data_IF_653941553789
#
_entry.id   IF_653941553789
#
_cell.length_a   1.000
_cell.length_b   1.000
_cell.length_c   1.000
_cell.angle_alpha   90.00
_cell.angle_beta   90.00
_cell.angle_gamma   90.00
#
_symmetry.space_group_name_H-M   'P 1'
#
loop_
_entity.id
_entity.type
_entity.pdbx_description
1 polymer ?
#
# COMPACT_ATOMS: atom_id res chain seq x y z
N UNK A 1 31.13 -63.11 -60.15
CA UNK A 1 30.19 -62.24 -60.82
C UNK A 1 29.99 -61.24 -59.90
N UNK A 2 30.93 -59.80 -59.98
CA UNK A 2 30.57 -59.14 -59.44
C UNK A 2 29.52 -57.63 -59.17
N UNK A 3 29.21 -57.61 -58.22
CA UNK A 3 28.11 -56.36 -58.66
C UNK A 3 28.38 -55.05 -57.51
N UNK A 4 28.95 -54.12 -57.80
CA UNK A 4 28.82 -52.73 -57.12
C UNK A 4 28.13 -52.05 -56.83
N UNK A 5 27.78 -51.44 -55.19
CA UNK A 5 27.46 -51.01 -54.60
C UNK A 5 26.88 -49.62 -54.31
N UNK A 6 26.65 -48.51 -54.87
CA UNK A 6 26.63 -47.19 -55.06
C UNK A 6 26.58 -46.71 -53.92
N UNK A 7 26.89 -46.30 -53.46
CA UNK A 7 26.60 -44.77 -51.71
C UNK A 7 25.62 -43.48 -52.56
N UNK A 8 24.89 -43.74 -52.25
CA UNK A 8 23.84 -42.05 -52.09
C UNK A 8 24.55 -41.40 -50.83
N UNK A 9 24.80 -40.49 -51.26
CA UNK A 9 25.28 -39.38 -50.43
C UNK A 9 23.60 -39.01 -49.85
N UNK A 10 23.34 -39.04 -48.58
CA UNK A 10 22.01 -37.90 -47.95
C UNK A 10 22.57 -36.75 -47.44
N UNK A 11 22.38 -35.18 -48.35
CA UNK A 11 22.51 -34.32 -47.30
C UNK A 11 21.11 -34.07 -46.53
N UNK A 12 21.58 -34.13 -45.28
CA UNK A 12 20.50 -33.53 -44.08
C UNK A 12 20.96 -32.08 -44.02
N UNK A 13 19.66 -31.67 -45.25
CA UNK A 13 19.83 -30.03 -44.59
C UNK A 13 19.25 -29.83 -43.60
N UNK A 14 20.27 -29.08 -42.79
CA UNK A 14 20.02 -28.83 -41.28
C UNK A 14 19.05 -27.52 -41.02
N UNK A 15 18.16 -26.92 -41.02
CA UNK A 15 17.40 -25.73 -40.92
C UNK A 15 17.87 -25.30 -39.19
N UNK A 16 18.83 -24.62 -39.05
CA UNK A 16 19.28 -23.47 -37.96
C UNK A 16 17.58 -22.98 -37.96
N UNK A 17 16.87 -23.07 -36.75
CA UNK A 17 16.07 -22.08 -36.52
C UNK A 17 16.95 -21.18 -35.49
N UNK A 18 17.13 -20.16 -35.90
CA UNK A 18 17.60 -18.75 -34.74
C UNK A 18 16.50 -18.40 -34.21
N UNK A 19 16.80 -18.39 -32.57
CA UNK A 19 15.97 -18.15 -31.56
C UNK A 19 16.56 -16.71 -31.58
N UNK A 20 15.71 -16.05 -32.66
CA UNK A 20 15.57 -14.47 -31.94
C UNK A 20 15.42 -14.62 -30.27
N UNK A 21 16.23 -14.12 -29.45
CA UNK A 21 16.02 -13.64 -28.13
C UNK A 21 15.52 -12.06 -28.50
N UNK A 22 14.84 -11.35 -28.29
CA UNK A 22 13.98 -10.57 -28.34
C UNK A 22 14.70 -10.05 -26.89
N UNK A 23 15.98 -9.22 -26.88
CA UNK A 23 16.27 -8.40 -25.65
C UNK A 23 14.84 -7.42 -25.44
N UNK A 24 14.51 -6.97 -24.19
CA UNK A 24 13.71 -6.09 -24.24
C UNK A 24 14.39 -4.97 -24.58
N UNK A 25 14.02 -3.86 -24.97
CA UNK A 25 14.59 -2.48 -25.66
C UNK A 25 14.68 -1.79 -23.90
N UNK A 26 15.74 -1.57 -23.94
CA UNK A 26 16.43 -0.90 -22.45
C UNK A 26 15.67 0.79 -22.67
N UNK A 27 14.35 0.33 -22.56
CA UNK A 27 13.66 1.87 -22.34
C UNK A 27 14.57 2.34 -21.17
N UNK A 28 14.86 3.39 -21.60
CA UNK A 28 15.57 3.91 -20.51
C UNK A 28 15.26 4.31 -19.17
N UNK A 29 15.59 3.57 -18.18
CA UNK A 29 15.32 3.49 -16.73
C UNK A 29 15.23 4.93 -16.27
N UNK A 30 14.62 5.81 -16.16
CA UNK A 30 14.33 7.26 -15.52
C UNK A 30 14.87 6.99 -14.43
N UNK A 31 16.21 7.38 -14.50
CA UNK A 31 17.43 7.67 -12.68
C UNK A 31 16.02 8.27 -12.29
N UNK A 32 15.13 7.37 -11.26
CA UNK A 32 14.82 8.38 -9.91
C UNK A 32 15.39 8.88 -9.51
N UNK A 33 14.84 10.62 -9.15
CA UNK A 33 15.59 10.96 -8.29
C UNK A 33 15.15 10.63 -6.76
N UNK A 34 15.25 9.83 -6.10
CA UNK A 34 14.64 8.93 -5.39
C UNK A 34 15.86 8.54 -4.04
N UNK A 35 16.03 9.49 -3.02
CA UNK A 35 17.01 9.12 -1.84
C UNK A 35 16.70 7.74 -0.84
N UNK A 36 17.32 6.98 -1.46
CA UNK A 36 16.40 5.45 -0.24
C UNK A 36 16.42 5.60 1.44
N UNK A 37 15.65 5.38 1.76
CA UNK A 37 15.47 5.57 2.89
C UNK A 37 16.19 4.71 3.96
N UNK A 38 16.24 3.37 3.46
CA UNK A 38 17.38 2.79 4.02
C UNK A 38 18.50 2.09 3.54
N UNK A 39 19.60 2.67 3.15
CA UNK A 39 20.99 2.69 2.69
C UNK A 39 21.32 0.76 2.65
N UNK A 40 21.91 0.58 1.71
CA UNK A 40 22.13 -1.18 1.50
C UNK A 40 20.63 -2.22 1.66
N UNK A 41 19.72 -1.37 1.16
CA UNK A 41 18.67 -2.04 0.96
C UNK A 41 18.45 -2.65 -0.25
N UNK A 42 17.73 -3.18 -1.12
CA UNK A 42 17.75 -3.67 -2.95
C UNK A 42 16.37 -2.36 -2.81
N UNK A 43 17.30 -1.73 -4.04
CA UNK A 43 15.93 -0.90 -4.94
C UNK A 43 15.27 -1.67 -5.72
N UNK A 44 13.84 -1.31 -5.86
CA UNK A 44 12.58 -1.90 -6.81
C UNK A 44 13.38 -1.90 -8.47
N UNK A 45 13.02 -2.80 -8.96
CA UNK A 45 13.25 -2.55 -10.51
C UNK A 45 11.72 -2.17 -10.78
N UNK A 46 11.49 -1.77 -11.99
CA UNK A 46 10.46 -1.45 -13.01
C UNK A 46 9.93 -3.16 -13.19
N UNK A 47 8.16 -2.77 -12.97
CA UNK A 47 7.63 -4.41 -12.77
C UNK A 47 6.80 -4.23 -13.94
N UNK A 48 6.17 -5.87 -14.59
CA UNK A 48 5.99 -5.89 -15.86
C UNK A 48 4.83 -5.29 -15.86
N UNK A 49 3.64 -4.84 -15.11
CA UNK A 49 2.46 -4.16 -14.71
C UNK A 49 2.55 -2.92 -14.66
N UNK A 50 1.26 -2.29 -14.53
CA UNK A 50 1.26 -0.67 -15.01
C UNK A 50 -0.28 -0.33 -14.81
N UNK A 51 -1.07 0.96 -15.29
CA UNK A 51 -2.13 1.10 -14.65
C UNK A 51 -3.24 1.00 -15.16
N UNK A 52 -3.23 -0.25 -16.13
CA UNK A 52 -4.41 -1.11 -16.63
C UNK A 52 -4.45 -2.04 -16.02
N UNK A 53 -3.23 -2.57 -15.05
CA UNK A 53 -3.35 -4.25 -14.52
C UNK A 53 -4.09 -3.83 -13.42
N UNK A 54 -5.33 -4.98 -13.32
CA UNK A 54 -5.53 -5.24 -11.48
C UNK A 54 -5.39 -5.64 -10.81
N UNK A 55 -5.51 -6.12 -9.63
CA UNK A 55 -5.54 -6.56 -7.63
C UNK A 55 -5.08 -8.00 -8.51
N UNK A 56 -5.96 -8.82 -9.31
CA UNK A 56 -6.16 -10.19 -9.86
C UNK A 56 -4.88 -10.43 -10.62
N UNK A 57 -4.26 -9.67 -11.54
CA UNK A 57 -3.26 -9.77 -12.64
C UNK A 57 -1.95 -9.90 -11.74
N UNK A 58 -1.68 -9.25 -10.70
CA UNK A 58 -0.59 -8.50 -10.10
C UNK A 58 -0.30 -9.82 -8.89
N UNK A 59 -1.37 -10.54 -8.66
CA UNK A 59 -1.90 -11.58 -7.81
C UNK A 59 -1.29 -13.05 -8.29
N UNK A 60 -1.87 -13.20 -9.82
CA UNK A 60 -1.93 -14.60 -10.45
C UNK A 60 -0.90 -15.45 -10.24
N UNK A 61 -1.29 -16.60 -10.25
CA UNK A 61 -0.58 -17.62 -9.49
C UNK A 61 0.47 -17.82 -8.02
N UNK A 62 -0.60 -16.71 -6.98
CA UNK A 62 0.42 -16.51 -5.83
C UNK A 62 -0.30 -17.52 -5.10
N UNK A 63 0.33 -18.33 -3.98
CA UNK A 63 -0.16 -19.12 -3.19
C UNK A 63 0.30 -18.30 -2.08
N UNK A 64 -1.27 -17.51 -0.73
CA UNK A 64 -0.84 -16.99 -0.01
C UNK A 64 -1.39 -17.83 1.51
N UNK A 65 -1.42 -19.50 1.12
CA UNK A 65 -1.80 -20.35 2.56
C UNK A 65 -1.18 -19.87 3.82
N UNK A 66 -1.75 -20.36 4.25
CA UNK A 66 -0.86 -19.71 5.71
C UNK A 66 -0.30 -18.75 6.18
N UNK A 67 -0.45 -17.47 5.14
CA UNK A 67 -0.16 -15.91 5.46
C UNK A 67 -1.24 -15.10 6.10
N UNK A 68 -1.18 -14.07 6.69
CA UNK A 68 -2.07 -13.25 7.22
C UNK A 68 -1.99 -11.84 7.05
N UNK A 69 -3.42 -11.63 7.03
CA UNK A 69 -3.06 -10.22 6.35
C UNK A 69 -4.37 -9.53 7.30
N UNK A 70 -4.15 -7.89 7.15
CA UNK A 70 -4.93 -7.29 8.37
C UNK A 70 -5.02 -6.03 7.15
N UNK A 71 -5.98 -5.91 6.51
CA UNK A 71 -6.81 -4.67 6.00
C UNK A 71 -7.82 -3.63 6.66
N UNK A 72 -7.29 -2.31 6.71
CA UNK A 72 -8.38 -0.85 7.41
C UNK A 72 -9.24 -0.66 6.26
N UNK A 73 -10.71 -0.39 6.45
CA UNK A 73 -11.45 0.15 6.04
C UNK A 73 -12.07 -1.35 4.31
N UNK A 74 -11.92 -2.29 4.91
CA UNK A 74 -12.39 -3.44 4.25
C UNK A 74 -13.43 -3.48 3.75
N UNK A 75 -14.46 -2.93 4.41
CA UNK A 75 -16.05 -2.71 4.05
C UNK A 75 -16.57 -2.12 2.30
N UNK A 76 -15.50 -1.36 1.74
CA UNK A 76 -15.98 -0.83 0.60
C UNK A 76 -14.98 -0.61 -0.14
N UNK A 77 -14.88 -0.44 -1.77
CA UNK A 77 -13.96 0.16 -2.77
C UNK A 77 -12.13 -0.29 -2.54
N UNK A 78 -11.84 0.02 -2.68
CA UNK A 78 -10.00 -0.44 -2.75
C UNK A 78 -10.11 -1.59 -1.32
N UNK A 79 -9.89 -1.30 0.31
CA UNK A 79 -10.14 -1.90 1.12
C UNK A 79 -10.82 -3.41 0.84
N UNK A 80 -12.26 -3.63 0.21
CA UNK A 80 -12.77 -4.38 -0.09
C UNK A 80 -12.30 -5.72 -0.77
N UNK A 81 -11.51 -4.89 -2.37
CA UNK A 81 -11.19 -5.38 -3.06
C UNK A 81 -9.79 -6.14 -2.85
N UNK A 82 -9.44 -5.54 -2.01
CA UNK A 82 -7.69 -6.06 -1.38
C UNK A 82 -7.85 -7.07 -0.11
N UNK A 83 -9.11 -7.37 0.47
CA UNK A 83 -9.51 -8.22 1.17
C UNK A 83 -10.15 -9.75 0.68
N UNK A 84 -10.67 -9.33 -0.63
CA UNK A 84 -11.30 -10.11 -1.63
C UNK A 84 -10.00 -10.84 -2.65
N UNK A 85 -9.20 -10.40 -2.94
CA UNK A 85 -8.61 -10.91 -3.69
C UNK A 85 -7.38 -11.09 -2.82
N UNK A 86 -6.59 -11.02 -1.86
CA UNK A 86 -5.71 -11.96 -1.06
C UNK A 86 -6.43 -13.42 -0.59
N UNK A 87 -7.63 -12.61 -0.24
CA UNK A 87 -8.59 -14.62 0.72
C UNK A 87 -8.54 -15.31 -0.53
N UNK A 88 -9.21 -14.56 -2.09
CA UNK A 88 -8.94 -15.47 -3.01
C UNK A 88 -7.49 -16.61 -3.70
N UNK A 89 -6.46 -15.13 -3.17
CA UNK A 89 -5.12 -16.66 -2.62
C UNK A 89 -4.55 -17.29 -1.64
N UNK A 90 -5.80 -17.16 -1.01
CA UNK A 90 -5.81 -18.22 -0.02
C UNK A 90 -5.20 -17.82 1.59
N UNK A 91 -4.72 -16.34 1.58
CA UNK A 91 -4.64 -15.52 2.96
C UNK A 91 -5.89 -15.57 3.91
N UNK A 92 -6.00 -15.62 5.01
CA UNK A 92 -6.59 -15.41 6.36
C UNK A 92 -6.38 -13.69 6.02
N UNK A 93 -7.30 -12.83 5.51
CA UNK A 93 -7.95 -11.60 5.77
C UNK A 93 -8.38 -11.20 7.28
N UNK A 94 -7.88 -10.42 8.29
CA UNK A 94 -8.66 -9.72 8.81
C UNK A 94 -9.12 -8.61 8.56
N UNK A 95 -10.67 -8.22 8.41
CA UNK A 95 -11.30 -7.55 7.77
C UNK A 95 -11.53 -5.91 8.59
N UNK A 96 -10.83 -4.94 8.44
CA UNK A 96 -11.42 -4.40 9.67
C UNK A 96 -11.93 -3.26 8.97
N UNK A 97 -13.32 -2.77 9.79
CA UNK A 97 -13.82 -1.52 9.71
C UNK A 97 -14.43 -0.76 10.95
N UNK A 98 -14.92 0.12 10.68
CA UNK A 98 -15.97 1.45 11.98
C UNK A 98 -16.58 0.98 12.91
N UNK A 99 -17.07 -0.36 11.92
CA UNK A 99 -18.47 -0.70 13.01
C UNK A 99 -18.64 -2.67 12.73
N UNK A 100 -18.13 -3.13 14.10
CA UNK A 100 -18.90 -4.59 13.47
C UNK A 100 -19.57 -5.22 12.52
N UNK A 101 -21.19 -4.16 12.61
CA UNK A 101 -22.04 -5.08 11.32
C UNK A 101 -20.95 -4.74 10.10
N UNK A 102 -20.34 -3.47 9.25
CA UNK A 102 -19.97 -3.36 8.64
C UNK A 102 -18.56 -4.47 8.57
N UNK A 103 -17.63 -4.84 9.14
CA UNK A 103 -16.64 -5.42 9.13
C UNK A 103 -17.31 -7.34 8.54
N UNK A 104 -18.46 -7.36 9.44
CA UNK A 104 -18.68 -9.08 9.66
C UNK A 104 -19.30 -8.93 8.01
N UNK A 105 -20.49 -7.83 7.94
CA UNK A 105 -21.12 -7.80 6.69
C UNK A 105 -20.00 -7.84 5.33
N UNK A 106 -18.78 -7.52 4.96
CA UNK A 106 -17.77 -7.74 4.34
C UNK A 106 -17.36 -8.74 3.94
N UNK A 107 -16.66 -9.05 5.35
CA UNK A 107 -15.90 -10.45 5.39
C UNK A 107 -16.90 -11.68 5.16
N UNK A 108 -18.17 -11.66 5.45
CA UNK A 108 -19.17 -12.63 5.10
C UNK A 108 -19.60 -12.74 3.37
N UNK A 109 -19.25 -12.00 2.88
CA UNK A 109 -19.24 -11.41 1.22
C UNK A 109 -18.15 -12.00 0.32
N UNK A 110 -16.96 -12.42 0.88
CA UNK A 110 -16.07 -13.01 0.42
C UNK A 110 -15.70 -14.14 0.50
N UNK A 111 -15.44 -14.76 -0.69
CA UNK A 111 -14.82 -16.29 -0.55
C UNK A 111 -13.42 -16.30 0.09
N UNK A 112 -13.27 -16.72 0.85
CA UNK A 112 -11.95 -17.14 1.50
C UNK A 112 -12.09 -17.31 2.89
N UNK A 113 -10.66 -17.34 3.48
CA UNK A 113 -10.45 -17.17 4.74
C UNK A 113 -10.94 -15.86 5.19
N UNK A 114 -11.55 -15.17 6.19
CA UNK A 114 -11.71 -13.88 6.85
C UNK A 114 -12.13 -13.65 8.19
N UNK A 115 -12.12 -12.67 8.44
CA UNK A 115 -12.29 -12.74 10.11
C UNK A 115 -12.68 -11.02 10.29
N UNK A 116 -13.63 -10.62 10.84
CA UNK A 116 -13.72 -9.16 11.00
C UNK A 116 -13.14 -9.05 11.86
N UNK A 117 -12.82 -7.61 12.04
CA UNK A 117 -12.42 -6.63 13.26
C UNK A 117 -13.25 -5.28 13.06
N UNK A 118 -13.30 -4.44 14.49
CA UNK A 118 -13.41 -3.25 14.74
C UNK A 118 -12.21 -2.17 14.97
N UNK A 119 -12.10 -1.29 14.17
CA UNK A 119 -11.16 -0.44 14.19
C UNK A 119 -11.94 0.95 13.87
N UNK A 120 -11.92 2.28 14.78
CA UNK A 120 -12.17 2.90 14.42
C UNK A 120 -11.08 3.90 14.57
N UNK A 121 -10.35 4.41 13.47
CA UNK A 121 -9.08 5.10 13.34
C UNK A 121 -9.39 6.42 14.48
N UNK A 122 -10.33 7.25 15.00
CA UNK A 122 -10.52 8.41 15.90
C UNK A 122 -10.49 7.57 17.37
N UNK A 123 -10.72 6.31 17.65
CA UNK A 123 -11.22 5.67 19.32
C UNK A 123 -9.93 4.96 19.42
N UNK A 124 -8.65 5.95 19.73
CA UNK A 124 -7.62 5.12 20.19
C UNK A 124 -7.54 4.06 21.30
N UNK A 125 -8.14 4.00 22.62
CA UNK A 125 -8.82 2.62 23.44
C UNK A 125 -9.23 1.47 22.51
N UNK A 126 -9.65 2.12 21.85
CA UNK A 126 -10.43 1.10 20.53
C UNK A 126 -9.54 0.36 19.43
N UNK A 127 -8.69 1.25 19.23
CA UNK A 127 -7.14 0.72 18.48
C UNK A 127 -6.17 -0.19 19.10
N UNK A 128 -6.19 0.07 20.14
CA UNK A 128 -5.55 -0.53 21.25
C UNK A 128 -5.98 -2.00 21.73
N UNK A 129 -7.23 -1.83 22.17
CA UNK A 129 -8.21 -3.30 22.27
C UNK A 129 -8.17 -4.19 20.62
N UNK A 130 -8.66 -3.55 19.75
CA UNK A 130 -8.03 -4.20 18.08
C UNK A 130 -6.58 -4.86 17.80
N UNK A 131 -5.78 -3.80 18.08
CA UNK A 131 -4.90 -4.42 18.24
C UNK A 131 -4.25 -5.61 19.00
N UNK A 132 -4.55 -5.83 20.48
CA UNK A 132 -4.70 -7.08 21.76
C UNK A 132 -5.55 -8.22 20.97
N UNK A 133 -6.29 -7.86 20.06
CA UNK A 133 -7.01 -9.09 19.25
C UNK A 133 -6.47 -9.69 18.69
N UNK A 134 -5.70 -8.94 17.89
CA UNK A 134 -4.70 -9.29 16.49
C UNK A 134 -3.60 -10.17 17.60
N UNK A 135 -3.13 -9.51 18.24
CA UNK A 135 -1.98 -10.11 19.08
C UNK A 135 -1.97 -11.42 19.83
N UNK A 136 -3.49 -11.23 19.92
CA UNK A 136 -4.23 -12.42 20.79
C UNK A 136 -4.04 -13.81 20.20
N UNK A 137 -4.27 -13.54 18.60
CA UNK A 137 -4.36 -14.59 18.08
C UNK A 137 -2.94 -15.69 17.76
N UNK A 138 -1.84 -15.13 18.55
CA UNK A 138 -0.63 -15.82 18.26
C UNK A 138 -0.42 -16.33 16.97
N UNK A 139 0.02 -15.31 15.65
CA UNK A 139 0.04 -15.81 14.83
C UNK A 139 1.39 -14.67 14.15
N UNK A 140 2.12 -14.85 12.80
CA UNK A 140 2.79 -13.53 12.71
C UNK A 140 1.39 -12.74 11.70
N UNK A 141 1.66 -11.15 11.12
CA UNK A 141 1.22 -10.80 10.76
C UNK A 141 1.90 -10.63 9.44
N UNK A 142 1.61 -11.01 8.08
CA UNK A 142 2.25 -10.96 7.14
C UNK A 142 2.26 -9.56 6.48
N UNK A 143 1.16 -9.04 6.45
CA UNK A 143 0.30 -8.16 5.79
C UNK A 143 -0.18 -6.66 6.53
N UNK A 144 0.21 -6.06 6.86
CA UNK A 144 -0.64 -4.99 7.16
C UNK A 144 -0.74 -3.73 6.58
N UNK A 145 -1.86 -3.63 5.78
CA UNK A 145 -2.31 -2.69 4.84
C UNK A 145 -3.48 -1.82 5.38
N UNK A 146 -2.83 -0.46 5.31
CA UNK A 146 -2.90 0.97 6.19
C UNK A 146 -4.04 1.62 4.64
N UNK A 147 -4.97 1.10 4.90
CA UNK A 147 -6.10 1.52 3.19
C UNK A 147 -6.98 2.46 3.76
N UNK A 148 -7.56 2.87 4.91
CA UNK A 148 -8.79 3.39 5.04
C UNK A 148 -8.64 4.55 5.33
N UNK A 149 -9.13 5.62 4.84
CA UNK A 149 -8.97 7.01 5.02
C UNK A 149 -10.14 7.99 4.26
N UNK A 150 -9.87 9.45 4.73
CA UNK A 150 -11.22 10.01 4.46
C UNK A 150 -10.83 11.50 3.79
N UNK A 151 -10.98 12.32 3.16
CA UNK A 151 -10.57 13.08 2.16
C UNK A 151 -11.76 14.21 1.79
N UNK A 152 -10.70 15.69 1.80
CA UNK A 152 -11.84 17.16 1.66
C UNK A 152 -12.85 17.37 1.97
N UNK A 153 -12.90 17.19 3.97
CA UNK A 153 -14.06 17.71 4.55
C UNK A 153 -14.60 18.93 3.86
N UNK A 154 -15.49 19.82 3.64
CA UNK A 154 -15.46 20.98 3.73
C UNK A 154 -15.30 22.32 4.50
N UNK A 155 -15.66 21.73 5.98
CA UNK A 155 -15.23 21.67 7.23
C UNK A 155 -14.68 21.50 7.81
N UNK A 156 -13.28 22.38 8.56
CA UNK A 156 -12.97 21.66 9.97
C UNK A 156 -13.87 20.76 10.56
N UNK A 157 -13.56 19.72 10.50
CA UNK A 157 -13.54 19.03 12.28
C UNK A 157 -12.16 18.50 13.19
N UNK A 158 -12.48 18.25 14.39
CA UNK A 158 -11.62 17.77 14.85
C UNK A 158 -11.73 16.34 15.67
N UNK A 159 -10.97 15.34 15.75
CA UNK A 159 -10.81 14.12 16.05
C UNK A 159 -9.51 14.06 17.12
N UNK A 160 -9.43 13.90 18.62
CA UNK A 160 -8.65 13.85 19.30
C UNK A 160 -7.68 15.33 19.82
N UNK A 161 -8.45 16.39 19.31
CA UNK A 161 -7.64 17.86 19.07
C UNK A 161 -6.82 17.79 17.88
N UNK A 162 -7.04 17.05 16.73
CA UNK A 162 -6.21 17.52 15.63
C UNK A 162 -7.47 17.39 14.36
N UNK A 163 -6.72 17.74 13.40
CA UNK A 163 -7.42 18.23 12.39
C UNK A 163 -8.02 16.57 11.64
N UNK A 164 -9.63 16.13 11.45
CA UNK A 164 -9.23 14.84 11.49
C UNK A 164 -9.19 13.95 10.23
N UNK A 165 -8.42 14.81 9.30
CA UNK A 165 -8.29 13.65 7.85
C UNK A 165 -6.64 13.31 8.57
N UNK A 166 -6.10 14.29 9.39
CA UNK A 166 -4.89 13.86 9.92
C UNK A 166 -4.63 12.84 11.48
N UNK A 167 -6.08 13.22 11.74
CA UNK A 167 -6.49 11.80 12.82
C UNK A 167 -6.52 10.50 12.11
N UNK A 168 -7.21 10.55 11.44
CA UNK A 168 -7.78 9.58 10.60
C UNK A 168 -6.94 8.83 9.98
N UNK A 169 -6.30 9.29 8.94
CA UNK A 169 -5.40 9.01 8.24
C UNK A 169 -3.91 8.98 8.16
N UNK A 170 -3.49 9.52 9.44
CA UNK A 170 -2.09 9.08 9.96
C UNK A 170 -2.35 8.59 11.13
N UNK A 171 -2.38 9.66 12.59
CA UNK A 171 -2.43 9.10 13.48
C UNK A 171 -2.77 7.58 14.26
N UNK A 172 -4.01 7.56 13.45
CA UNK A 172 -4.91 6.17 14.12
C UNK A 172 -3.94 4.75 13.38
N UNK A 173 -3.95 5.22 12.12
CA UNK A 173 -2.50 4.25 11.36
C UNK A 173 -1.30 4.00 12.07
N UNK A 174 -0.58 5.35 12.31
CA UNK A 174 0.11 5.38 13.65
C UNK A 174 0.10 4.37 14.48
N UNK A 175 -0.77 4.98 15.52
CA UNK A 175 -1.03 3.68 16.82
C UNK A 175 -0.69 1.99 16.59
N UNK A 176 -2.51 1.74 15.51
CA UNK A 176 -2.34 0.59 14.75
C UNK A 176 -1.05 -0.01 14.52
N UNK A 177 -0.55 0.52 14.10
CA UNK A 177 0.93 0.18 13.18
C UNK A 177 2.07 -0.32 14.43
N UNK A 178 1.79 0.83 15.12
CA UNK A 178 2.78 0.69 16.53
C UNK A 178 2.45 -0.72 17.32
N UNK A 179 1.59 -0.67 17.62
CA UNK A 179 0.72 -1.97 18.51
C UNK A 179 0.85 -3.53 18.13
N UNK A 180 1.08 -3.12 16.55
CA UNK A 180 1.12 -4.62 15.58
C UNK A 180 2.35 -4.74 15.43
N UNK A 181 3.81 -3.66 15.59
CA UNK A 181 5.07 -4.21 15.30
C UNK A 181 5.57 -5.48 15.46
N UNK A 182 5.04 -6.10 16.61
CA UNK A 182 5.60 -7.38 17.54
C UNK A 182 5.04 -8.77 15.99
N UNK A 183 3.65 -8.68 15.86
CA UNK A 183 3.13 -9.98 15.27
C UNK A 183 3.94 -9.79 13.62
N UNK A 184 3.99 -8.29 13.03
CA UNK A 184 4.57 -7.81 11.87
C UNK A 184 5.80 -8.39 11.69
N UNK A 185 6.97 -8.47 12.82
CA UNK A 185 8.48 -8.44 12.51
C UNK A 185 8.52 -9.90 13.04
N UNK A 186 7.83 -10.72 13.17
CA UNK A 186 7.34 -12.17 13.88
C UNK A 186 7.36 -12.56 12.51
N UNK A 187 6.66 -12.22 11.47
CA UNK A 187 6.54 -12.94 9.87
C UNK A 187 7.95 -13.25 9.17
N UNK A 188 7.55 -14.16 8.47
CA UNK A 188 9.19 -14.06 7.47
C UNK A 188 9.49 -12.72 6.79
N UNK A 189 8.44 -12.42 6.49
CA UNK A 189 8.67 -11.29 5.56
C UNK A 189 7.42 -10.43 5.77
N UNK A 190 7.61 -9.46 6.92
CA UNK A 190 6.29 -8.95 7.06
C UNK A 190 6.68 -7.18 6.58
N UNK A 191 5.46 -6.69 6.16
CA UNK A 191 4.77 -6.39 4.84
C UNK A 191 4.22 -4.51 5.30
N UNK A 192 4.09 -3.62 5.67
CA UNK A 192 3.61 -2.75 6.07
C UNK A 192 3.09 -1.94 4.66
N UNK A 193 2.03 -2.01 3.89
CA UNK A 193 1.50 -0.98 2.51
C UNK A 193 0.98 0.11 3.47
N UNK A 194 1.17 1.29 2.85
CA UNK A 194 0.82 2.86 3.33
C UNK A 194 0.38 3.50 2.00
N UNK A 195 -0.79 3.41 1.90
CA UNK A 195 -1.64 3.66 1.16
C UNK A 195 -2.02 5.38 1.29
N UNK A 196 -1.04 6.17 0.23
CA UNK A 196 -0.41 7.92 0.34
C UNK A 196 -1.62 7.98 -0.77
N UNK A 197 -1.84 8.99 -1.96
CA UNK A 197 -1.97 9.57 -2.61
C UNK A 197 -1.33 10.16 -3.72
N UNK A 198 -1.26 10.60 -4.79
CA UNK A 198 -0.55 11.68 -5.71
C UNK A 198 -0.66 13.41 -5.00
N UNK A 199 -1.95 13.57 -3.95
CA UNK A 199 -3.01 14.35 -3.16
C UNK A 199 -1.75 15.02 -2.37
N UNK A 200 -0.54 14.11 -1.84
CA UNK A 200 0.99 14.46 -1.27
C UNK A 200 1.06 15.87 -2.26
N UNK A 201 0.83 16.22 -3.15
CA UNK A 201 1.75 17.47 -4.01
C UNK A 201 0.75 18.38 -3.74
N UNK A 202 -0.13 18.52 -3.14
CA UNK A 202 -1.16 19.16 -2.77
C UNK A 202 -1.19 20.47 -1.27
N UNK A 203 -0.21 18.82 -0.65
CA UNK A 203 0.53 19.56 0.97
C UNK A 203 0.78 21.40 1.16
N UNK A 204 0.68 22.15 1.87
CA UNK A 204 1.30 23.02 2.63
C UNK A 204 2.68 23.19 1.87
N UNK A 205 3.20 23.98 1.32
CA UNK A 205 4.62 23.71 1.32
C UNK A 205 5.19 23.59 2.15
N UNK A 206 5.38 23.76 3.30
CA UNK A 206 6.14 23.08 4.18
C UNK A 206 6.09 21.51 4.84
N UNK A 207 4.85 21.12 3.93
CA UNK A 207 4.55 19.60 4.19
C UNK A 207 3.58 19.01 4.83
N UNK A 208 4.42 19.28 6.48
CA UNK A 208 3.30 19.03 7.49
C UNK A 208 3.42 20.09 8.14
N UNK A 209 2.41 20.90 8.38
CA UNK A 209 2.61 21.97 9.62
C UNK A 209 2.03 21.80 11.07
N UNK A 210 3.49 21.11 11.75
CA UNK A 210 3.32 20.79 12.88
C UNK A 210 2.68 21.74 14.03
N UNK A 211 2.72 22.84 14.03
CA UNK A 211 2.03 24.54 14.85
C UNK A 211 0.88 24.21 14.27
N UNK A 212 -0.05 23.75 13.27
CA UNK A 212 -1.77 23.78 13.00
C UNK A 212 -2.04 22.60 12.71
N UNK A 213 -1.80 21.14 13.51
CA UNK A 213 -2.21 20.13 13.51
C UNK A 213 -3.35 19.71 14.04
N UNK A 214 -4.40 20.85 14.55
CA UNK A 214 -5.70 21.10 15.22
C UNK A 214 -6.60 22.13 13.47
N UNK A 215 -5.63 22.67 12.55
CA UNK A 215 -6.36 23.55 11.77
C UNK A 215 -6.44 24.84 12.54
N UNK A 216 -6.27 25.00 13.56
CA UNK A 216 -6.85 26.73 14.22
C UNK A 216 -6.38 28.34 13.42
N UNK A 217 -5.19 27.37 12.83
CA UNK A 217 -4.80 28.80 12.50
C UNK A 217 -4.94 29.06 10.42
N UNK A 218 -5.79 27.91 9.97
CA UNK A 218 -6.37 28.05 8.65
C UNK A 218 -6.30 26.43 8.14
N UNK A 219 -7.61 26.38 7.83
CA UNK A 219 -7.89 25.11 7.31
C UNK A 219 -8.84 25.37 6.00
N UNK A 220 -7.60 24.39 4.99
CA UNK A 220 -8.01 23.92 3.40
C UNK A 220 -8.70 22.48 3.28
N UNK A 221 -9.74 22.07 3.01
CA UNK A 221 -9.68 20.61 2.53
C UNK A 221 -8.85 19.80 2.07
N UNK A 222 -7.93 20.71 0.61
CA UNK A 222 -7.02 19.42 -0.24
C UNK A 222 -5.91 19.63 0.41
N UNK A 223 -5.27 20.96 1.16
CA UNK A 223 -4.11 20.90 1.65
C UNK A 223 -4.15 20.06 3.00
N UNK A 224 -5.40 20.21 3.51
CA UNK A 224 -5.46 19.11 4.51
C UNK A 224 -5.33 17.98 4.40
N UNK A 225 -6.25 17.25 3.47
CA UNK A 225 -5.74 16.06 2.79
C UNK A 225 -4.62 15.79 2.32
N UNK A 226 -3.61 16.88 1.99
CA UNK A 226 -2.72 16.46 0.70
C UNK A 226 -1.62 16.28 2.20
N UNK A 227 -1.64 16.84 3.26
CA UNK A 227 -0.78 17.09 4.39
C UNK A 227 -0.64 15.46 4.72
N UNK A 228 -2.26 15.12 5.36
CA UNK A 228 -2.35 13.84 5.55
C UNK A 228 -1.38 13.15 4.61
N UNK A 229 -1.35 12.99 3.38
CA UNK A 229 -0.61 12.14 2.25
C UNK A 229 0.48 12.49 2.82
N UNK A 230 1.16 13.04 2.51
CA UNK A 230 2.60 13.45 3.04
C UNK A 230 3.09 12.77 4.05
N UNK A 231 2.05 12.59 5.42
CA UNK A 231 2.40 12.21 6.59
C UNK A 231 2.28 10.80 6.10
N UNK A 232 1.78 10.11 5.80
CA UNK A 232 1.37 8.67 5.09
C UNK A 232 3.06 8.15 4.80
N UNK A 233 3.38 9.06 3.64
CA UNK A 233 4.81 8.56 3.06
C UNK A 233 5.58 8.83 3.90
N UNK A 234 6.04 9.56 4.83
CA UNK A 234 6.74 10.11 5.77
C UNK A 234 6.71 9.01 6.76
N UNK A 235 5.53 8.87 7.38
CA UNK A 235 5.65 7.78 8.00
C UNK A 235 6.01 6.34 7.52
N UNK A 236 6.01 5.87 6.49
CA UNK A 236 6.22 4.34 6.04
C UNK A 236 7.81 4.74 5.73
N UNK A 237 8.27 6.14 5.26
CA UNK A 237 9.99 6.22 5.52
C UNK A 237 10.55 5.60 6.35
N UNK A 238 9.87 6.33 7.62
CA UNK A 238 10.49 6.37 8.91
C UNK A 238 10.56 5.15 9.35
N UNK A 239 9.35 4.27 9.64
CA UNK A 239 8.99 3.12 9.38
C UNK A 239 10.11 2.29 8.97
N UNK A 240 10.43 2.13 7.45
CA UNK A 240 10.93 1.72 6.98
C UNK A 240 12.52 1.71 7.58
N UNK A 241 13.30 2.51 7.85
CA UNK A 241 14.05 3.15 8.67
C UNK A 241 14.43 2.17 9.98
N UNK A 242 12.90 2.57 10.88
CA UNK A 242 13.36 1.74 12.50
C UNK A 242 13.06 -0.03 12.05
N UNK A 243 12.37 -0.32 10.87
CA UNK A 243 12.50 -2.08 10.32
C UNK A 243 13.87 -2.33 9.62
N UNK A 244 14.95 -1.28 9.46
CA UNK A 244 16.10 -1.57 8.94
C UNK A 244 17.06 -3.15 9.55
N UNK A 245 16.73 -3.51 10.85
CA UNK A 245 17.41 -4.46 11.38
C UNK A 245 17.13 -5.99 11.40
N UNK A 246 15.42 -5.59 10.47
CA UNK A 246 14.58 -6.59 10.61
C UNK A 246 14.15 -7.78 9.23
N UNK A 247 13.88 -8.46 8.67
CA UNK A 247 13.12 -8.47 7.76
C UNK A 247 11.94 -8.19 7.22
N UNK A 248 10.92 -7.31 7.69
CA UNK A 248 9.99 -6.56 7.64
C UNK A 248 10.36 -5.75 7.04
N UNK A 249 9.45 -4.68 6.31
CA UNK A 249 9.70 -3.63 5.56
C UNK A 249 7.90 -2.63 5.23
N UNK A 250 8.41 -1.47 4.70
CA UNK A 250 7.45 -0.34 4.67
C UNK A 250 7.93 0.15 3.47
N UNK A 251 6.06 0.19 2.93
CA UNK A 251 6.42 1.05 1.34
C UNK A 251 5.06 1.84 1.46
N UNK A 252 5.10 3.04 0.77
CA UNK A 252 4.07 3.97 0.46
C UNK A 252 3.68 3.43 -0.87
N UNK A 253 2.15 4.43 -1.29
CA UNK A 253 1.89 4.05 -2.88
C UNK A 253 0.47 5.17 -3.00
N UNK A 254 0.46 5.74 -4.26
CA UNK A 254 -0.78 6.51 -5.00
C UNK A 254 -1.44 5.14 -5.85
N UNK A 255 -3.05 4.81 -5.66
CA UNK A 255 -3.45 3.79 -5.76
C UNK A 255 -4.03 4.04 -7.35
N UNK A 256 -3.86 5.79 -7.75
CA UNK A 256 -4.67 6.38 -8.57
C UNK A 256 -5.83 7.12 -8.43
N UNK A 257 -6.24 7.40 -9.32
CA UNK A 257 -7.89 8.24 -9.30
C UNK A 257 -9.44 7.44 -9.40
N UNK A 258 -9.56 6.92 -8.26
CA UNK A 258 -10.67 5.81 -8.54
C UNK A 258 -12.27 6.30 -7.93
N UNK A 259 -13.44 6.58 -8.74
CA UNK A 259 -14.82 6.97 -8.28
C UNK A 259 -15.06 5.58 -6.86
N UNK A 260 -14.67 6.64 -5.44
CA UNK A 260 -14.85 5.66 -4.86
C UNK A 260 -16.10 5.77 -3.68
N UNK A 261 -16.12 5.68 -2.63
CA UNK A 261 -16.88 6.26 -1.67
C UNK A 261 -15.93 7.52 -0.63
N UNK A 262 -14.52 7.21 -0.95
CA UNK A 262 -13.71 8.73 -1.05
C UNK A 262 -14.06 9.93 -1.14
N UNK A 263 -14.92 9.95 -1.93
CA UNK A 263 -14.90 11.37 -2.43
C UNK A 263 -17.02 11.94 -1.75
N UNK A 264 -17.44 11.04 -0.96
CA UNK A 264 -18.61 11.28 -0.51
C UNK A 264 -18.59 12.59 0.33
N UNK A 265 -18.00 13.14 0.36
CA UNK A 265 -17.73 14.57 1.05
C UNK A 265 -17.68 15.94 0.31
N UNK A 266 -17.16 15.33 -1.47
CA UNK A 266 -17.38 16.30 -2.68
C UNK A 266 -18.83 16.83 -2.75
N UNK A 267 -18.76 18.12 -3.68
CA UNK A 267 -20.01 18.49 -4.70
C UNK A 267 -20.00 17.05 -5.39
N UNK A 268 -21.50 16.78 -5.68
CA UNK A 268 -22.26 15.56 -6.47
C UNK A 268 -21.75 15.98 -7.90
N UNK A 269 -20.88 15.32 -8.56
CA UNK A 269 -20.70 15.40 -9.82
C UNK A 269 -20.65 14.09 -10.97
N UNK A 270 -20.94 14.16 -12.26
CA UNK A 270 -21.02 13.03 -13.23
C UNK A 270 -19.70 13.16 -13.02
N UNK A 271 -18.68 11.46 -12.94
CA UNK A 271 -17.81 11.07 -13.26
C UNK A 271 -18.13 10.32 -14.78
N UNK A 272 -17.48 11.09 -15.42
CA UNK A 272 -16.98 10.35 -17.08
C UNK A 272 -15.56 9.00 -16.96
N UNK A 273 -16.22 7.91 -16.36
CA UNK A 273 -15.30 6.62 -16.16
C UNK A 273 -14.30 6.51 -17.20
N UNK A 274 -14.99 6.76 -18.45
CA UNK A 274 -14.20 6.66 -19.68
C UNK A 274 -12.92 7.61 -20.38
N UNK A 275 -12.62 8.83 -19.45
CA UNK A 275 -12.02 9.47 -19.14
C UNK A 275 -10.39 8.58 -18.43
N UNK A 276 -9.31 8.44 -19.06
CA UNK A 276 -7.82 7.49 -18.85
C UNK A 276 -7.77 8.23 -18.08
N UNK A 277 -7.75 9.36 -17.17
CA UNK A 277 -7.42 9.63 -15.55
C UNK A 277 -7.75 8.61 -14.89
N UNK A 278 -8.95 7.90 -15.03
CA UNK A 278 -9.84 7.35 -13.80
C UNK A 278 -9.21 5.69 -13.98
N UNK A 279 -9.23 4.59 -12.78
CA UNK A 279 -8.91 3.73 -12.76
C UNK A 279 -10.67 3.02 -12.14
N UNK A 280 -10.86 1.79 -12.55
CA UNK A 280 -11.78 1.05 -12.04
C UNK A 280 -11.52 0.47 -10.41
N UNK A 281 -11.92 -0.07 -10.01
CA UNK A 281 -11.64 -0.42 -8.16
C UNK A 281 -10.37 -1.51 -8.17
N UNK A 282 -10.71 -2.48 -9.10
CA UNK A 282 -9.63 -4.03 -9.33
C UNK A 282 -8.28 -3.05 -9.81
N UNK A 283 -8.21 -2.47 -10.88
CA UNK A 283 -6.68 -1.69 -11.44
C UNK A 283 -6.30 -0.59 -10.04
N UNK A 284 -7.54 0.28 -9.47
CA UNK A 284 -6.86 1.24 -8.58
C UNK A 284 -6.13 0.50 -7.21
N UNK A 285 -7.09 -1.33 -7.33
CA UNK A 285 -6.02 -2.05 -6.50
C UNK A 285 -5.17 -2.80 -6.72
N UNK A 286 -4.46 -2.54 -7.73
CA UNK A 286 -3.31 -3.62 -7.98
C UNK A 286 -2.08 -3.04 -7.64
N UNK A 287 -1.86 -1.65 -7.20
CA UNK A 287 -0.13 -1.25 -6.64
C UNK A 287 -0.49 -1.54 -5.58
N UNK A 288 -1.59 -1.67 -4.77
CA UNK A 288 -1.39 -2.12 -3.12
C UNK A 288 -1.39 -3.61 -2.99
N UNK A 289 -1.57 -4.32 -3.62
CA UNK A 289 -1.96 -6.08 -3.69
C UNK A 289 -0.52 -6.23 -3.98
N UNK A 290 0.37 -5.64 -5.02
CA UNK A 290 1.62 -5.67 -5.38
C UNK A 290 2.73 -5.77 -4.82
N UNK A 291 2.51 -4.35 -4.01
CA UNK A 291 3.40 -4.10 -2.87
C UNK A 291 2.99 -5.00 -1.52
N UNK A 292 2.39 -5.35 -1.30
CA UNK A 292 2.00 -6.30 -0.51
C UNK A 292 2.76 -7.74 -0.44
N UNK A 293 1.95 -8.38 -1.86
CA UNK A 293 2.86 -9.93 -2.04
C UNK A 293 3.67 -10.05 -3.08
N UNK A 294 4.24 -9.23 -4.22
CA UNK A 294 5.19 -9.66 -5.12
C UNK A 294 6.81 -9.76 -4.68
N UNK A 295 6.98 -11.27 -4.66
CA UNK A 295 8.53 -11.47 -4.52
C UNK A 295 9.61 -10.28 -5.19
N UNK A 296 9.55 -9.56 -6.16
CA UNK A 296 10.25 -8.88 -6.84
C UNK A 296 10.36 -7.63 -5.35
N UNK A 297 9.40 -7.29 -4.53
CA UNK A 297 9.93 -6.81 -3.47
C UNK A 297 10.17 -7.04 -2.62
N UNK A 298 10.61 -8.07 -2.49
CA UNK A 298 12.09 -8.84 -1.03
C UNK A 298 12.88 -7.76 -0.45
N UNK A 299 12.67 -7.79 0.76
CA UNK A 299 13.54 -6.53 1.58
C UNK A 299 13.52 -5.30 0.72
N UNK A 300 12.80 -5.21 -0.43
CA UNK A 300 12.88 -3.73 -0.36
C UNK A 300 11.59 -2.28 0.42
N UNK A 301 12.19 -1.70 0.80
CA UNK A 301 11.31 -0.62 1.78
C UNK A 301 11.85 0.50 1.82
N UNK A 302 11.22 1.53 1.99
CA UNK A 302 10.93 2.98 2.58
C UNK A 302 10.84 3.91 0.90
N UNK A 303 9.94 2.99 0.16
CA UNK A 303 9.82 3.33 -1.11
C UNK A 303 8.43 3.51 -1.47
N UNK A 304 8.18 4.87 -2.68
CA UNK A 304 6.86 4.93 -3.01
C UNK A 304 6.87 4.30 -4.51
N UNK A 305 5.00 3.86 -4.76
CA UNK A 305 4.64 3.08 -5.92
C UNK A 305 3.74 3.62 -6.37
N UNK A 306 3.96 4.04 -8.03
CA UNK A 306 2.27 4.28 -8.24
C UNK A 306 2.12 3.05 -9.80
N UNK A 307 1.42 2.71 -9.86
CA UNK A 307 1.08 2.04 -10.97
C UNK A 307 1.82 0.69 -11.14
N UNK A 308 1.86 0.04 -9.84
CA UNK A 308 2.94 -1.26 -9.63
C UNK A 308 4.17 -0.93 -10.00
N UNK A 309 4.89 0.58 -10.51
CA UNK A 309 6.30 0.72 -10.00
C UNK A 309 6.51 1.48 -9.23
N UNK A 310 8.13 1.63 -9.14
CA UNK A 310 8.55 2.65 -7.97
C UNK A 310 8.78 3.98 -8.59
N UNK A 311 8.12 5.19 -7.98
CA UNK A 311 7.57 6.31 -8.66
C UNK A 311 8.31 7.30 -7.65
N UNK A 312 8.74 9.01 -8.03
CA UNK A 312 9.17 9.75 -7.52
C UNK A 312 8.05 10.34 -6.36
N UNK A 313 8.10 10.34 -5.53
CA UNK A 313 6.95 11.31 -4.61
C UNK A 313 7.92 12.92 -4.53
N UNK A 314 6.85 13.69 -3.72
CA UNK A 314 7.06 15.15 -3.84
C UNK A 314 8.25 14.96 -2.72
N UNK A 315 9.42 16.32 -2.80
CA UNK A 315 10.61 16.68 -1.95
C UNK A 315 10.27 16.21 -0.66
N UNK A 316 8.88 16.68 0.00
CA UNK A 316 8.56 16.66 1.60
C UNK A 316 8.59 15.25 1.93
N UNK A 317 7.83 14.31 0.98
CA UNK A 317 7.75 12.99 1.41
C UNK A 317 9.34 12.19 1.57
N UNK A 318 10.65 12.74 0.79
CA UNK A 318 11.46 12.45 0.99
C UNK A 318 12.29 13.01 1.75
N UNK A 319 12.46 13.95 2.99
CA UNK A 319 12.45 14.92 4.11
C UNK A 319 13.39 13.73 5.37
N UNK A 320 14.32 13.50 5.25
CA UNK A 320 14.70 12.21 6.31
C UNK A 320 14.37 13.17 8.17
N UNK A 321 14.65 14.31 7.72
CA UNK A 321 14.56 15.17 9.46
C UNK A 321 12.92 15.46 9.74
N UNK A 322 12.05 15.87 8.61
CA UNK A 322 10.49 15.56 8.85
C UNK A 322 10.23 14.60 9.10
N UNK A 323 10.36 13.66 8.30
CA UNK A 323 9.48 11.99 8.51
C UNK A 323 10.26 11.84 10.44
N UNK A 324 11.47 11.56 10.77
CA UNK A 324 11.78 11.83 12.20
C UNK A 324 11.34 12.69 13.22
N UNK A 325 10.80 13.82 12.65
CA UNK A 325 10.11 14.45 13.54
C UNK A 325 8.64 14.73 13.56
N UNK A 326 7.84 13.84 12.59
CA UNK A 326 6.23 13.20 12.74
C UNK A 326 6.65 12.10 13.15
N UNK A 327 7.43 11.17 13.07
CA UNK A 327 7.24 10.29 14.15
C UNK A 327 7.49 10.16 15.83
N UNK A 328 8.44 11.01 16.36
CA UNK A 328 8.12 11.94 17.74
C UNK A 328 7.37 12.64 18.12
N UNK A 329 6.40 13.32 16.84
CA UNK A 329 5.42 14.12 17.47
C UNK A 329 3.86 13.07 17.47
N UNK A 330 4.26 12.20 16.38
CA UNK A 330 3.24 11.30 16.46
C UNK A 330 3.19 10.22 17.59
N UNK A 331 3.96 9.58 18.35
CA UNK A 331 4.69 9.11 19.63
C UNK A 331 4.20 10.10 20.95
N UNK A 332 4.25 11.25 20.84
CA UNK A 332 3.31 12.19 21.60
C UNK A 332 2.01 12.29 21.84
N UNK A 333 1.14 12.29 20.93
CA UNK A 333 0.11 12.66 20.27
C UNK A 333 -0.62 11.19 21.19
N UNK A 334 0.20 9.97 20.74
CA UNK A 334 -0.37 8.95 21.66
C UNK A 334 -0.08 7.68 22.24
N UNK A 335 1.23 8.29 23.29
CA UNK A 335 2.00 8.18 24.52
C UNK A 335 1.53 7.15 25.35
N UNK A 336 -0.40 8.01 25.99
CA UNK A 336 -0.99 6.62 26.53
C UNK A 336 -1.29 5.22 26.15
N UNK A 337 -1.09 5.62 24.84
CA UNK A 337 -1.92 4.34 24.33
C UNK A 337 -0.88 3.11 23.91
N UNK A 338 0.46 3.37 23.51
CA UNK A 338 1.46 2.68 22.98
C UNK A 338 1.99 1.44 24.12
#
# INVERSE_FOLDING_TARGET
MTQRISRRTILRSGVAAAVVSAMPSLAAAQQLNYKPAVPGRPAPEPSEFGKTSTAEDVTAGMDLTGMTALVTGCNSGLGYETMRVLALRGAHVIGAARTMEKAEKACASVEGQTSPLVVELTDFPGIVAAADEVVAMDKPLDMLILNAGIMALPELQLANGLEIQFAVNHVGHFLLTNRLLDPVTAAQQGRVVVVSSSAHRWAPEEGVQFDNLDGAKGYDPWQAYGQSKVANGLFSRELARRLADTTATSNSLHPGVIPTNLSRHLPPREIDTSDPRYKTIPEGTATQCYVATSPELERVTGYYFDDCNPAEPSAQMQDDAMAAKLWAVSEELVADYL
#
